data_IF_856242755410
#
_entry.id   IF_856242755410
#
_cell.length_a   1.000
_cell.length_b   1.000
_cell.length_c   1.000
_cell.angle_alpha   90.00
_cell.angle_beta   90.00
_cell.angle_gamma   90.00
#
_symmetry.space_group_name_H-M   'P 1'
#
loop_
_entity.id
_entity.type
_entity.pdbx_description
1 polymer ?
#
# COMPACT_ATOMS: atom_id res chain seq x y z
N UNK A 1 9.26 -6.46 -18.26
CA UNK A 1 8.62 -5.36 -17.83
C UNK A 1 8.83 -5.01 -16.52
N UNK A 2 9.38 -3.29 -15.93
CA UNK A 2 9.59 -3.03 -14.90
C UNK A 2 8.20 -2.91 -14.17
N UNK A 3 8.19 -2.90 -12.93
CA UNK A 3 6.93 -3.32 -12.12
C UNK A 3 7.24 -1.43 -11.46
N UNK A 4 6.15 -0.44 -12.02
CA UNK A 4 6.37 0.87 -10.99
C UNK A 4 5.92 1.19 -10.25
N UNK A 5 5.74 0.50 -9.12
CA UNK A 5 5.55 0.55 -8.13
C UNK A 5 7.03 -0.03 -6.91
N UNK A 6 7.43 -0.61 -7.91
CA UNK A 6 8.83 -1.29 -6.60
C UNK A 6 9.82 0.28 -7.35
N UNK A 7 10.10 0.74 -8.84
CA UNK A 7 10.38 1.67 -9.22
C UNK A 7 10.59 3.14 -8.15
N UNK A 8 9.21 3.08 -8.06
CA UNK A 8 8.77 3.82 -7.45
C UNK A 8 9.34 4.24 -5.85
N UNK A 9 9.12 2.85 -5.49
CA UNK A 9 9.97 2.35 -4.54
C UNK A 9 10.78 3.44 -4.07
N UNK A 10 12.01 2.49 -4.47
CA UNK A 10 13.02 2.73 -5.34
C UNK A 10 13.95 3.96 -4.78
N UNK A 11 12.99 5.16 -5.94
CA UNK A 11 13.05 6.19 -5.98
C UNK A 11 13.01 6.78 -4.99
N UNK A 12 12.09 6.74 -4.42
CA UNK A 12 11.48 7.41 -2.87
C UNK A 12 12.16 7.17 -1.76
N UNK A 13 12.98 6.31 -1.77
CA UNK A 13 14.27 5.55 -0.90
C UNK A 13 15.66 6.52 -0.87
N UNK A 14 15.84 5.97 -2.32
CA UNK A 14 17.07 6.68 -2.90
C UNK A 14 17.09 8.48 -2.29
N UNK A 15 15.97 8.82 -2.51
CA UNK A 15 15.84 10.81 -2.34
C UNK A 15 15.53 10.92 -0.80
N UNK A 16 15.51 9.73 0.05
CA UNK A 16 15.29 9.82 1.81
C UNK A 16 14.14 10.70 1.83
N UNK A 17 12.86 10.14 1.19
CA UNK A 17 11.53 10.49 1.01
C UNK A 17 10.89 10.41 2.44
N UNK A 18 9.96 11.26 3.27
CA UNK A 18 9.20 10.69 4.52
C UNK A 18 8.01 9.90 3.94
N UNK A 19 7.37 10.12 2.88
CA UNK A 19 6.16 9.42 2.59
C UNK A 19 6.40 9.04 0.99
N UNK A 20 5.65 7.72 1.17
CA UNK A 20 5.24 7.09 -0.40
C UNK A 20 3.98 6.83 -0.67
N UNK A 21 3.46 7.30 -1.51
CA UNK A 21 1.77 7.34 -2.22
C UNK A 21 1.92 6.30 -3.70
N UNK A 22 0.84 5.10 -3.34
CA UNK A 22 0.58 4.73 -4.76
C UNK A 22 -1.01 5.24 -4.92
N UNK A 23 -0.77 5.38 -5.60
CA UNK A 23 -2.40 5.86 -6.66
C UNK A 23 -3.12 4.37 -7.29
N UNK A 24 -4.44 4.12 -6.98
CA UNK A 24 -5.03 3.00 -7.35
C UNK A 24 -6.11 3.01 -7.62
N UNK A 25 -6.78 2.38 -8.50
CA UNK A 25 -8.58 2.34 -8.59
C UNK A 25 -9.62 1.95 -7.51
N UNK A 26 -9.30 1.59 -6.32
CA UNK A 26 -9.41 1.79 -5.12
C UNK A 26 -9.31 2.30 -4.38
N UNK A 27 -9.92 3.15 -3.30
CA UNK A 27 -10.21 3.55 -1.98
C UNK A 27 -9.05 2.99 -0.73
N UNK A 28 -9.19 1.85 -0.24
CA UNK A 28 -8.63 1.36 0.25
C UNK A 28 -8.26 -0.45 -0.03
N UNK A 29 -6.90 -0.83 0.33
CA UNK A 29 -6.50 -2.24 0.36
C UNK A 29 -7.58 -3.05 0.78
N UNK A 30 -7.82 -4.46 0.36
CA UNK A 30 -9.07 -5.01 1.07
C UNK A 30 -8.59 -5.91 1.53
N UNK A 31 -8.71 -7.12 2.32
CA UNK A 31 -8.43 -8.57 2.63
C UNK A 31 -10.27 -9.06 1.77
N UNK A 32 -10.47 -10.47 1.29
CA UNK A 32 -11.20 -11.18 0.89
C UNK A 32 -11.80 -10.10 -0.45
N UNK A 33 -11.05 -9.10 -0.92
CA UNK A 33 -11.40 -8.78 -2.37
C UNK A 33 -12.86 -9.06 -3.14
N UNK A 34 -13.64 -8.49 -3.34
CA UNK A 34 -14.89 -9.00 -4.12
C UNK A 34 -15.70 -10.48 -3.24
N UNK A 35 -15.36 -10.23 -2.23
CA UNK A 35 -16.34 -11.05 -1.49
C UNK A 35 -16.92 -10.51 -0.40
N UNK A 36 -18.57 -11.55 0.15
CA UNK A 36 -19.25 -11.37 1.32
C UNK A 36 -18.71 -10.67 2.53
N UNK A 37 -17.45 -11.38 2.66
CA UNK A 37 -16.22 -10.88 3.61
C UNK A 37 -14.94 -10.32 3.43
N UNK A 38 -15.58 -9.01 2.86
CA UNK A 38 -14.70 -8.48 2.27
C UNK A 38 -14.30 -7.14 3.53
N UNK A 39 -13.01 -6.82 3.87
CA UNK A 39 -12.60 -6.17 4.56
C UNK A 39 -11.35 -5.00 3.95
N UNK A 40 -12.16 -4.04 4.10
CA UNK A 40 -11.05 -2.61 3.58
C UNK A 40 -10.29 -2.44 5.61
N UNK A 41 -8.73 -1.72 4.78
CA UNK A 41 -7.73 -1.95 5.92
C UNK A 41 -7.57 -0.43 5.83
N UNK A 42 -7.74 0.63 6.72
CA UNK A 42 -7.46 1.68 7.07
C UNK A 42 -5.62 1.68 7.80
N UNK A 43 -5.20 0.74 8.41
CA UNK A 43 -4.01 0.87 8.50
C UNK A 43 -3.62 -0.83 8.51
N UNK A 44 -2.11 -1.18 8.19
CA UNK A 44 -1.36 -2.21 7.25
C UNK A 44 -0.14 -2.33 8.49
N UNK A 45 -0.01 -2.95 9.35
CA UNK A 45 1.35 -3.40 9.97
C UNK A 45 2.28 -3.91 8.89
N UNK A 46 3.73 -4.08 9.08
CA UNK A 46 4.44 -4.94 8.75
C UNK A 46 4.05 -6.33 9.45
N UNK A 47 3.59 -7.12 9.99
CA UNK A 47 2.89 -8.47 10.64
C UNK A 47 1.54 -8.71 10.01
N UNK A 48 0.79 -7.96 9.87
CA UNK A 48 -0.29 -8.25 9.46
C UNK A 48 -0.19 -8.09 7.74
N UNK A 49 0.34 -7.58 7.12
CA UNK A 49 0.93 -7.42 5.49
C UNK A 49 0.91 -8.98 5.29
N UNK A 50 2.46 -8.88 6.18
CA UNK A 50 2.92 -10.60 5.76
C UNK A 50 1.83 -12.11 5.81
N UNK A 51 1.26 -11.75 7.28
CA UNK A 51 0.27 -12.60 7.21
C UNK A 51 -0.79 -12.41 6.06
N UNK A 52 -1.59 -11.49 5.33
CA UNK A 52 -2.24 -11.43 4.70
C UNK A 52 -2.22 -11.84 3.21
N UNK A 53 -0.87 -11.73 2.73
CA UNK A 53 0.00 -11.68 1.87
C UNK A 53 0.47 -13.63 2.06
N UNK A 54 0.53 -14.34 2.99
CA UNK A 54 0.77 -15.62 2.94
C UNK A 54 -0.87 -16.25 2.71
N UNK A 55 -1.54 -15.62 3.20
CA UNK A 55 -2.90 -16.44 3.37
C UNK A 55 -3.57 -16.10 1.77
N UNK A 56 -3.15 -15.28 1.26
CA UNK A 56 -2.77 -14.94 -0.49
C UNK A 56 -4.37 -13.94 -0.65
N UNK A 57 -4.58 -12.90 0.24
CA UNK A 57 -5.35 -11.93 -0.03
C UNK A 57 -5.52 -11.05 -1.13
N UNK A 58 -4.15 -11.12 -1.16
CA UNK A 58 -3.12 -10.05 -2.45
C UNK A 58 -3.15 -10.27 -3.71
N UNK A 59 -4.08 -10.10 -4.73
CA UNK A 59 -3.63 -10.45 -5.96
C UNK A 59 -2.06 -10.48 -7.09
N UNK A 60 -1.43 -11.38 -6.78
CA UNK A 60 -0.16 -11.01 -7.78
C UNK A 60 -0.04 -10.02 -9.20
N UNK A 61 -0.60 -9.78 -9.85
CA UNK A 61 -0.97 -8.85 -10.93
C UNK A 61 -1.00 -7.61 -10.41
N UNK A 62 -1.63 -6.89 -9.37
CA UNK A 62 -2.26 -5.85 -9.11
C UNK A 62 -1.75 -5.32 -7.41
N UNK A 63 -2.91 -5.46 -6.83
CA UNK A 63 -2.35 -5.50 -5.45
C UNK A 63 -1.33 -5.68 -4.62
N UNK A 64 -0.87 -7.10 -4.80
CA UNK A 64 0.59 -7.63 -4.00
C UNK A 64 1.88 -6.98 -3.98
N UNK A 65 2.39 -6.70 -5.39
CA UNK A 65 3.00 -5.63 -6.18
C UNK A 65 3.59 -4.30 -5.33
N UNK A 66 1.95 -3.49 -5.10
CA UNK A 66 1.82 -2.34 -4.12
C UNK A 66 2.16 -2.35 -2.87
N UNK A 67 1.30 -3.35 -2.22
CA UNK A 67 1.40 -3.93 -0.95
C UNK A 67 3.27 -4.02 -0.93
N UNK A 68 3.66 -4.90 -1.41
CA UNK A 68 5.34 -5.23 -1.04
C UNK A 68 6.38 -3.77 -1.41
N UNK A 69 5.71 -2.95 -2.63
CA UNK A 69 6.57 -1.82 -2.74
C UNK A 69 5.82 -1.11 -1.48
N UNK A 70 4.79 -0.80 -0.90
CA UNK A 70 4.62 0.37 0.25
C UNK A 70 5.53 -0.41 1.60
N UNK A 71 5.59 -1.71 1.75
CA UNK A 71 6.16 -2.38 3.19
C UNK A 71 7.58 -2.33 2.69
N UNK A 72 8.42 -2.09 1.65
CA UNK A 72 10.03 -2.29 1.52
C UNK A 72 10.18 -0.72 1.53
N UNK A 73 9.38 0.50 0.80
CA UNK A 73 9.85 1.68 1.68
C UNK A 73 9.66 2.10 2.81
N UNK A 74 8.96 1.57 4.02
CA UNK A 74 8.69 1.60 5.29
C UNK A 74 10.47 0.51 5.77
N UNK A 75 9.90 -0.43 5.34
CA UNK A 75 11.49 -1.25 6.13
C UNK A 75 12.97 -0.37 6.18
N UNK A 76 13.16 0.43 4.25
CA UNK A 76 14.25 0.89 4.25
C UNK A 76 14.67 2.22 4.84
N UNK A 77 13.69 2.77 5.58
CA UNK A 77 13.40 4.24 6.56
C UNK A 77 12.25 5.15 6.42
N UNK A 78 11.40 4.83 5.55
CA UNK A 78 10.73 5.62 5.00
C UNK A 78 9.68 5.55 6.36
N UNK A 79 8.75 6.87 6.63
CA UNK A 79 7.95 7.51 7.60
C UNK A 79 7.02 6.02 7.39
N UNK A 80 6.10 6.72 6.85
CA UNK A 80 4.40 5.76 5.74
C UNK A 80 4.72 5.67 4.77
N UNK A 81 3.46 4.71 4.02
CA UNK A 81 3.44 4.61 3.05
C UNK A 81 1.65 4.14 2.74
N UNK A 82 1.46 5.12 1.78
CA UNK A 82 0.26 5.21 1.78
C UNK A 82 -0.48 4.67 0.33
N UNK A 83 -1.60 3.51 0.17
CA UNK A 83 -2.54 3.27 -0.87
C UNK A 83 -3.91 3.81 -1.25
N UNK A 84 -4.31 4.52 -1.96
CA UNK A 84 -5.43 5.07 -2.17
C UNK A 84 -5.87 5.89 -3.42
N UNK A 85 -6.75 6.33 -3.66
CA UNK A 85 -7.24 6.53 -5.05
C UNK A 85 -7.31 7.54 -5.61
N UNK A 86 -6.41 8.08 -6.52
CA UNK A 86 -6.03 9.84 -6.77
C UNK A 86 -7.45 10.87 -6.30
N UNK A 87 -8.71 10.45 -6.30
CA UNK A 87 -9.41 11.58 -6.10
C UNK A 87 -9.29 12.01 -4.80
N UNK A 88 -9.12 10.77 -3.76
CA UNK A 88 -8.92 11.20 -2.58
C UNK A 88 -8.04 10.97 -1.75
N UNK A 89 -6.73 11.47 -2.23
CA UNK A 89 -4.93 12.07 -1.94
C UNK A 89 -5.38 12.85 -0.76
N UNK A 90 -6.19 14.08 -0.80
CA UNK A 90 -6.02 14.97 -0.17
C UNK A 90 -6.59 14.52 1.12
N UNK A 91 -7.34 13.82 0.99
CA UNK A 91 -7.79 12.70 2.81
C UNK A 91 -7.39 12.24 3.06
N UNK A 92 -6.53 11.22 2.19
CA UNK A 92 -5.20 10.38 2.66
C UNK A 92 -4.12 10.67 3.45
N UNK A 93 -4.13 11.91 2.79
CA UNK A 93 -2.79 12.73 3.46
C UNK A 93 -3.22 13.15 4.84
N UNK A 94 -4.59 13.36 5.43
CA UNK A 94 -4.68 13.75 6.08
C UNK A 94 -5.16 12.45 7.25
N UNK A 95 -5.07 11.94 7.14
CA UNK A 95 -5.24 10.12 7.79
C UNK A 95 -6.79 9.94 7.48
N UNK A 96 -7.44 10.87 7.21
CA UNK A 96 -8.89 9.97 6.66
C UNK A 96 -9.48 8.96 5.89
N UNK A 97 -8.71 8.61 5.01
CA UNK A 97 -9.20 7.46 4.02
C UNK A 97 -7.24 6.85 3.80
N UNK A 98 -7.67 6.02 2.48
CA UNK A 98 -6.52 5.30 2.20
C UNK A 98 -6.11 4.09 3.28
N UNK A 99 -5.25 3.49 2.38
CA UNK A 99 -4.53 2.01 3.67
C UNK A 99 -3.50 2.93 4.17
N UNK A 100 -2.85 2.93 5.13
CA UNK A 100 -1.83 3.43 5.43
C UNK A 100 -0.84 2.07 6.49
N UNK A 101 0.20 2.84 5.73
CA UNK A 101 1.21 1.10 5.82
C UNK A 101 2.52 2.05 6.88
N UNK A 102 2.38 1.24 8.19
CA UNK A 102 3.66 1.76 8.87
C UNK A 102 4.29 0.78 10.01
#
# INVERSE_FOLDING_TARGET
>A
VIDKDRAGQLLATELGAELFVILTDVEKVAINFNKPNQQNLDHLTFSLANQYIEEGHFAKGSMLPKVQAALAFVQNGGQKAIITHPFKILEALEGKTGTTIE
#
